data_IF_450035867800
#
_entry.id   IF_450035867800
#
_cell.length_a   1.000
_cell.length_b   1.000
_cell.length_c   1.000
_cell.angle_alpha   90.00
_cell.angle_beta   90.00
_cell.angle_gamma   90.00
#
_symmetry.space_group_name_H-M   'P 1'
#
loop_
_entity.id
_entity.type
_entity.pdbx_description
1 polymer ?
#
# COMPACT_ATOMS: atom_id res chain seq x y z
N UNK A 1 0.84 -13.52 15.44
CA UNK A 1 1.25 -14.54 13.64
C UNK A 1 1.32 -12.89 12.83
N UNK A 2 2.42 -12.58 12.07
CA UNK A 2 2.91 -11.59 11.20
C UNK A 2 1.45 -11.12 10.36
N UNK A 3 0.86 -9.84 9.63
CA UNK A 3 0.32 -9.48 9.47
C UNK A 3 0.54 -10.26 7.74
N UNK A 4 0.14 -11.30 7.43
CA UNK A 4 0.24 -11.94 6.34
C UNK A 4 -0.20 -10.69 4.65
N UNK A 5 -0.13 -9.00 4.95
CA UNK A 5 -0.85 -9.05 4.27
C UNK A 5 0.14 -7.57 4.05
N UNK A 6 1.22 -7.47 3.31
CA UNK A 6 2.04 -6.84 2.98
C UNK A 6 2.58 -7.14 1.67
N UNK A 7 2.66 -5.88 0.92
CA UNK A 7 3.14 -5.93 -0.70
C UNK A 7 4.32 -5.05 -0.61
N UNK A 8 5.23 -5.39 -1.35
CA UNK A 8 6.34 -4.93 -2.11
C UNK A 8 6.48 -4.55 -3.22
N UNK A 9 6.53 -2.67 -3.67
CA UNK A 9 6.05 -2.03 -4.56
C UNK A 9 7.36 -2.70 -5.71
N UNK A 10 7.09 -2.86 -6.74
CA UNK A 10 7.74 -2.82 -8.13
C UNK A 10 7.25 -2.28 -8.68
N UNK A 11 8.89 -2.06 -10.08
CA UNK A 11 8.58 -0.97 -11.26
C UNK A 11 7.32 -0.92 -11.36
N UNK A 12 7.17 0.43 -11.73
CA UNK A 12 5.88 0.38 -13.05
C UNK A 12 4.22 0.38 -11.97
N UNK A 13 4.78 0.23 -10.42
CA UNK A 13 3.58 0.12 -9.67
C UNK A 13 3.39 1.85 -8.88
N UNK A 14 1.76 2.26 -9.47
CA UNK A 14 1.95 3.77 -8.65
C UNK A 14 0.69 3.38 -7.43
N UNK A 15 0.59 4.23 -6.72
CA UNK A 15 -0.01 3.83 -4.85
C UNK A 15 -1.27 4.13 -5.52
N UNK A 16 -1.75 4.77 -6.54
CA UNK A 16 -3.47 4.38 -6.92
C UNK A 16 -3.64 2.73 -7.44
N UNK A 17 -2.69 2.13 -8.32
CA UNK A 17 -2.58 0.85 -8.78
C UNK A 17 -2.51 0.04 -7.66
N UNK A 18 -1.46 0.10 -6.94
CA UNK A 18 -1.41 -0.87 -5.36
C UNK A 18 -2.64 -0.57 -4.56
N UNK A 19 -3.04 0.69 -4.55
CA UNK A 19 -4.24 0.61 -3.86
C UNK A 19 -5.77 -0.29 -4.53
N UNK A 20 -5.80 0.04 -5.58
CA UNK A 20 -7.38 -0.84 -6.65
C UNK A 20 -6.97 -1.80 -6.45
N UNK A 21 -5.64 -2.57 -6.59
CA UNK A 21 -4.99 -3.95 -6.89
C UNK A 21 -5.91 -5.17 -5.02
N UNK A 22 -5.61 -3.84 -3.89
CA UNK A 22 -6.03 -4.32 -2.85
C UNK A 22 -7.26 -4.26 -2.53
N UNK A 23 -8.03 -2.91 -3.42
CA UNK A 23 -9.52 -2.72 -3.02
C UNK A 23 -9.44 -1.63 -1.91
N UNK A 24 -7.96 -0.93 -1.87
CA UNK A 24 -8.17 -0.60 -0.33
C UNK A 24 -8.49 0.82 -1.10
N UNK A 25 -8.87 1.93 -0.04
CA UNK A 25 -8.65 3.06 -0.08
C UNK A 25 -7.66 4.02 -0.38
N UNK A 26 -6.85 4.34 -1.41
CA UNK A 26 -5.83 5.49 -1.18
C UNK A 26 -5.39 5.88 0.07
N UNK A 27 -6.14 6.96 0.94
CA UNK A 27 -6.55 7.77 1.95
C UNK A 27 -6.12 6.22 3.38
N UNK A 28 -7.21 5.40 3.30
CA UNK A 28 -6.66 4.35 4.12
C UNK A 28 -5.46 3.71 4.22
N UNK A 29 -4.79 2.88 2.98
CA UNK A 29 -3.82 2.86 2.82
C UNK A 29 -2.38 3.43 2.89
N UNK A 30 -2.25 5.01 2.84
CA UNK A 30 -1.76 6.34 3.28
C UNK A 30 -1.40 6.39 4.73
N UNK A 31 -2.72 6.55 5.25
CA UNK A 31 -2.89 6.90 7.04
C UNK A 31 -1.98 5.44 7.53
N UNK A 32 -2.37 4.32 7.15
CA UNK A 32 -1.82 3.00 7.51
C UNK A 32 -0.79 2.80 7.84
N UNK A 33 0.11 3.37 6.46
CA UNK A 33 1.36 2.92 6.39
C UNK A 33 2.01 4.39 6.94
N UNK A 34 1.38 5.00 7.28
CA UNK A 34 2.00 6.81 8.08
C UNK A 34 2.95 7.22 6.73
N UNK A 35 2.65 7.42 5.66
CA UNK A 35 3.10 7.95 4.70
C UNK A 35 2.43 9.36 4.45
N UNK A 36 3.74 10.58 3.95
CA UNK A 36 3.21 11.89 4.34
C UNK A 36 2.80 11.91 2.86
N UNK A 37 3.04 11.39 1.85
CA UNK A 37 3.02 11.19 0.38
C UNK A 37 2.31 10.48 -0.19
N UNK A 38 1.67 10.23 -1.86
CA UNK A 38 1.27 9.17 -2.53
C UNK A 38 2.54 8.85 -3.16
N UNK A 39 3.57 9.05 -3.25
CA UNK A 39 5.03 8.49 -3.94
C UNK A 39 5.31 6.82 -3.50
N UNK A 40 5.59 6.48 -4.25
CA UNK A 40 6.28 5.09 -4.01
C UNK A 40 7.83 4.88 -4.43
N UNK A 41 8.90 4.24 -3.65
CA UNK A 41 9.89 3.62 -4.15
C UNK A 41 9.52 2.46 -4.43
N UNK A 42 10.67 1.94 -5.44
CA UNK A 42 10.48 0.50 -6.23
C UNK A 42 11.07 -0.42 -4.93
N UNK A 43 10.76 -1.21 -4.06
CA UNK A 43 11.35 -2.04 -2.97
C UNK A 43 10.57 -1.89 -2.24
N UNK A 44 9.76 -0.75 -2.16
CA UNK A 44 9.29 -0.32 -0.80
C UNK A 44 8.30 -1.15 0.07
N UNK A 45 8.18 -1.46 0.79
CA UNK A 45 6.92 -2.58 1.35
C UNK A 45 5.50 -1.58 1.98
N UNK A 46 4.73 -1.39 1.62
CA UNK A 46 3.09 -1.47 1.92
C UNK A 46 2.68 -2.01 2.85
N UNK A 47 2.18 -2.10 4.20
CA UNK A 47 1.12 -3.08 4.91
C UNK A 47 -0.10 -2.29 4.27
N UNK A 48 -1.07 -3.69 4.04
CA UNK A 48 -2.13 -3.34 3.34
C UNK A 48 -3.25 -3.61 4.46
N UNK A 49 -4.02 -2.71 4.45
CA UNK A 49 -4.98 -2.83 5.84
C UNK A 49 -6.17 -3.45 5.29
N UNK A 50 -6.58 -4.08 6.54
CA UNK A 50 -7.77 -4.96 6.08
C UNK A 50 -9.14 -4.21 5.72
N UNK A 51 -9.94 -4.38 4.89
CA UNK A 51 -11.67 -3.76 4.93
C UNK A 51 -12.84 -4.79 5.30
N UNK A 52 -12.42 -4.74 6.25
CA UNK A 52 -13.91 -5.40 6.93
C UNK A 52 -14.48 -4.17 8.02
#
# INVERSE_FOLDING_TARGET
>A
GEPRNSYRVQEGDTFYSVSQKFGVSPVKLKTHNRLTTYSLSVGQVLYIPDDN
#
